data_IF_570231104970
#
_entry.id   IF_570231104970
#
_cell.length_a   1.000
_cell.length_b   1.000
_cell.length_c   1.000
_cell.angle_alpha   90.00
_cell.angle_beta   90.00
_cell.angle_gamma   90.00
#
_symmetry.space_group_name_H-M   'P 1'
#
loop_
_entity.id
_entity.type
_entity.pdbx_description
1 polymer ?
#
# COMPACT_ATOMS: atom_id res chain seq x y z
N UNK A 1 -25.43 8.49 33.41
CA UNK A 1 -25.12 7.28 32.22
C UNK A 1 -25.16 7.80 30.96
N UNK A 2 -23.53 8.29 30.58
CA UNK A 2 -23.57 8.99 29.18
C UNK A 2 -21.78 8.55 28.91
N UNK A 3 -21.11 7.21 29.25
CA UNK A 3 -19.85 7.31 28.87
C UNK A 3 -19.23 6.29 27.89
N UNK A 4 -20.46 5.79 26.93
CA UNK A 4 -20.43 4.84 26.23
C UNK A 4 -20.21 5.38 24.40
N UNK A 5 -19.43 6.75 24.66
CA UNK A 5 -18.99 6.88 22.80
C UNK A 5 -17.86 7.56 22.66
N UNK A 6 -16.79 7.43 23.37
CA UNK A 6 -15.77 8.41 23.51
C UNK A 6 -14.38 6.73 23.48
N UNK A 7 -14.79 5.76 23.28
CA UNK A 7 -13.41 5.20 23.53
C UNK A 7 -13.07 3.88 22.70
N UNK A 8 -13.99 4.52 20.87
CA UNK A 8 -14.09 3.12 20.03
C UNK A 8 -12.74 4.18 18.91
N UNK A 9 -12.07 4.90 19.21
CA UNK A 9 -10.79 4.64 18.97
C UNK A 9 -9.79 3.63 18.78
N UNK A 10 -10.07 2.24 18.96
CA UNK A 10 -9.55 1.28 19.13
C UNK A 10 -8.64 1.39 17.56
N UNK A 11 -7.23 1.87 18.06
CA UNK A 11 -6.33 1.58 17.39
C UNK A 11 -6.24 0.42 16.51
N UNK A 12 -6.59 0.36 15.08
CA UNK A 12 -6.92 -0.76 14.34
C UNK A 12 -5.27 -1.35 14.29
N UNK A 13 -5.20 -2.09 14.85
CA UNK A 13 -4.01 -2.79 14.74
C UNK A 13 -3.34 -3.42 12.81
N UNK A 14 -2.55 -2.23 12.43
CA UNK A 14 -1.77 -2.71 11.14
C UNK A 14 -0.86 -3.46 11.32
N UNK A 15 -1.61 -4.76 10.28
CA UNK A 15 -0.95 -5.86 10.08
C UNK A 15 -0.65 -6.35 9.13
N UNK A 16 0.60 -6.75 8.83
CA UNK A 16 1.34 -7.24 7.51
C UNK A 16 1.38 -8.73 7.68
N UNK A 17 0.27 -8.98 6.00
CA UNK A 17 0.51 -10.27 6.09
C UNK A 17 1.58 -11.01 4.67
N UNK A 18 1.79 -11.63 4.76
CA UNK A 18 2.66 -12.66 3.53
C UNK A 18 1.88 -12.57 2.85
N UNK A 19 2.17 -12.49 1.11
CA UNK A 19 1.26 -13.24 0.25
C UNK A 19 1.45 -14.25 0.18
N UNK A 20 2.31 -14.84 0.70
CA UNK A 20 3.24 -16.28 -0.11
C UNK A 20 4.21 -16.68 1.00
N UNK A 21 4.38 -17.90 1.10
CA UNK A 21 5.04 -18.42 1.84
C UNK A 21 6.36 -18.01 1.91
N UNK A 22 7.37 -16.98 3.08
CA UNK A 22 9.01 -16.78 3.19
C UNK A 22 9.68 -17.69 3.60
N UNK A 23 10.40 -18.53 2.71
CA UNK A 23 11.79 -19.03 2.69
C UNK A 23 12.56 -18.46 3.58
N UNK A 24 13.09 -18.97 4.53
CA UNK A 24 14.40 -19.26 5.02
C UNK A 24 15.65 -18.37 4.29
N UNK A 25 16.05 -16.98 5.06
CA UNK A 25 16.67 -16.25 4.13
C UNK A 25 16.57 -15.87 2.92
N UNK A 26 15.23 -15.85 2.41
CA UNK A 26 14.84 -15.01 1.17
C UNK A 26 14.40 -13.35 2.03
N UNK A 27 14.77 -12.73 0.87
CA UNK A 27 14.42 -11.19 0.90
C UNK A 27 13.24 -11.00 1.13
N UNK A 28 13.01 -10.62 1.68
CA UNK A 28 11.58 -9.48 1.65
C UNK A 28 11.04 -8.42 0.65
N UNK A 29 9.96 -8.74 -0.04
CA UNK A 29 9.53 -7.69 -0.93
C UNK A 29 8.32 -6.92 -0.75
N UNK A 30 8.15 -5.59 -0.69
CA UNK A 30 7.26 -4.80 -0.06
C UNK A 30 6.70 -3.85 -1.09
N UNK A 31 5.33 -4.07 -1.55
CA UNK A 31 4.41 -3.18 -2.79
C UNK A 31 4.52 -2.28 -2.29
N UNK A 32 5.40 -0.83 -2.04
CA UNK A 32 4.99 0.58 -1.37
C UNK A 32 3.56 0.97 -2.34
N UNK A 33 3.53 0.21 -3.60
CA UNK A 33 2.15 0.76 -4.29
C UNK A 33 0.86 0.57 -3.72
N UNK A 34 0.73 -0.31 -2.38
CA UNK A 34 -0.28 -1.01 -1.89
C UNK A 34 -0.88 -0.23 -0.71
N UNK A 35 0.46 0.54 -0.22
CA UNK A 35 0.06 1.11 1.44
C UNK A 35 0.46 2.54 0.95
N UNK A 36 1.65 2.98 0.43
CA UNK A 36 2.00 4.84 0.66
C UNK A 36 0.70 5.25 -0.92
N UNK A 37 0.86 6.70 -0.28
CA UNK A 37 -0.75 7.13 -0.97
C UNK A 37 0.54 8.43 -2.14
N UNK A 38 1.30 9.23 -1.62
CA UNK A 38 2.15 10.02 -3.09
C UNK A 38 3.16 10.35 -1.84
N UNK A 39 4.45 9.43 -2.20
CA UNK A 39 6.03 9.46 -2.17
C UNK A 39 6.88 10.29 -2.55
N UNK A 40 6.20 11.02 -4.29
CA UNK A 40 6.83 11.98 -4.74
C UNK A 40 6.96 13.49 -3.63
N UNK A 41 5.60 13.41 -2.68
CA UNK A 41 5.67 15.01 -1.69
C UNK A 41 6.79 15.15 -0.92
N UNK A 42 7.40 13.75 -0.47
CA UNK A 42 8.21 13.63 0.66
C UNK A 42 9.74 13.50 -0.51
N UNK A 43 9.66 13.09 -1.39
CA UNK A 43 10.77 12.74 -2.28
C UNK A 43 11.38 11.32 -1.66
N UNK A 44 10.48 10.53 -1.19
CA UNK A 44 10.54 9.09 -0.89
C UNK A 44 10.33 8.18 -2.09
N UNK A 45 10.51 8.65 -3.50
CA UNK A 45 10.04 8.33 -4.43
C UNK A 45 11.31 7.28 -5.59
N UNK A 46 11.45 6.09 -5.65
CA UNK A 46 12.92 5.30 -6.07
C UNK A 46 12.75 4.94 -7.67
N UNK A 47 13.89 4.40 -8.07
CA UNK A 47 13.38 3.48 -9.08
C UNK A 47 13.79 1.95 -8.59
N UNK A 48 12.82 1.17 -9.51
CA UNK A 48 12.57 0.07 -8.62
C UNK A 48 13.71 -0.97 -9.99
N UNK A 49 14.70 -1.57 -9.12
CA UNK A 49 15.85 -2.26 -9.68
C UNK A 49 15.63 -3.76 -9.68
N UNK A 50 13.78 -4.02 -9.31
CA UNK A 50 13.45 -5.59 -9.86
C UNK A 50 13.87 -6.16 -10.95
N UNK A 51 14.65 -5.67 -11.84
CA UNK A 51 14.79 -5.95 -13.13
C UNK A 51 13.55 -6.30 -14.20
N UNK A 52 12.48 -6.38 -13.52
CA UNK A 52 10.96 -6.49 -14.54
C UNK A 52 10.78 -5.71 -15.60
N UNK A 53 10.84 -5.73 -16.79
CA UNK A 53 10.15 -5.11 -17.92
C UNK A 53 9.15 -4.45 -17.94
N UNK A 54 8.16 -5.66 -16.91
CA UNK A 54 6.78 -5.38 -16.92
C UNK A 54 5.93 -4.73 -15.67
N UNK A 55 6.88 -4.30 -15.32
CA UNK A 55 6.04 -3.12 -14.14
C UNK A 55 6.89 -2.10 -13.43
N UNK A 56 6.12 -1.02 -13.32
CA UNK A 56 6.72 0.04 -12.16
C UNK A 56 7.94 0.31 -12.16
N UNK A 57 8.65 0.77 -13.30
CA UNK A 57 9.78 1.62 -13.59
C UNK A 57 10.39 2.36 -12.46
N UNK A 58 9.53 3.46 -11.64
CA UNK A 58 9.59 4.49 -10.41
C UNK A 58 8.37 4.32 -9.56
N UNK A 59 8.64 3.66 -8.13
CA UNK A 59 7.71 3.42 -7.16
C UNK A 59 7.33 4.86 -6.72
N UNK A 60 6.23 5.37 -7.44
CA UNK A 60 5.46 7.12 -6.82
C UNK A 60 4.44 6.87 -5.52
N UNK A 61 3.94 5.83 -4.55
CA UNK A 61 2.86 5.90 -4.25
C UNK A 61 1.72 5.74 -5.51
N UNK A 62 0.75 4.99 -4.70
CA UNK A 62 -0.46 5.10 -4.98
C UNK A 62 -1.41 5.97 -6.06
N UNK A 63 -1.27 7.01 -6.00
CA UNK A 63 -1.90 8.40 -6.18
C UNK A 63 -1.45 8.40 -8.13
N UNK A 64 -0.75 8.07 -8.28
CA UNK A 64 0.04 7.76 -9.96
C UNK A 64 0.18 6.73 -10.01
N UNK A 65 -0.89 5.61 -9.75
CA UNK A 65 -1.16 4.39 -9.87
C UNK A 65 -2.02 4.40 -11.37
N UNK A 66 -2.37 4.38 -12.30
CA UNK A 66 -3.22 4.45 -13.65
C UNK A 66 -4.79 3.57 -12.70
N UNK A 67 -5.66 3.72 -13.28
CA UNK A 67 -6.94 3.01 -13.37
C UNK A 67 -6.60 1.40 -13.62
N UNK A 68 -6.38 1.08 -14.33
CA UNK A 68 -5.80 -0.54 -14.88
C UNK A 68 -5.26 -1.20 -13.52
N UNK A 69 -3.69 -0.29 -13.07
CA UNK A 69 -3.05 -1.10 -12.11
C UNK A 69 -4.04 -0.67 -10.72
N UNK A 70 -4.58 0.39 -10.43
CA UNK A 70 -5.39 0.06 -9.65
C UNK A 70 -6.38 -1.22 -8.90
N UNK A 71 -6.88 -1.26 -10.18
CA UNK A 71 -7.88 -2.78 -9.96
C UNK A 71 -6.49 -3.89 -10.07
N UNK A 72 -6.47 -3.69 -10.99
CA UNK A 72 -4.89 -4.90 -10.59
C UNK A 72 -4.85 -5.46 -9.12
N UNK A 73 -4.76 -4.15 -8.40
CA UNK A 73 -4.17 -4.46 -7.04
C UNK A 73 -4.93 -4.47 -6.19
N UNK A 74 -6.28 -3.98 -6.28
CA UNK A 74 -7.44 -3.55 -5.40
C UNK A 74 -7.42 -4.16 -4.18
N UNK A 75 -7.39 -5.64 -3.94
CA UNK A 75 -7.42 -6.55 -3.13
C UNK A 75 -6.27 -6.85 -1.86
N UNK A 76 -4.81 -5.50 -2.19
CA UNK A 76 -3.82 -5.53 -1.47
C UNK A 76 -3.81 -4.30 -1.05
N UNK A 77 -4.58 -3.18 -0.86
CA UNK A 77 -4.45 -2.35 -0.16
C UNK A 77 -4.75 -2.03 0.79
N UNK A 78 -3.93 -1.57 2.13
CA UNK A 78 -4.22 -1.01 3.18
C UNK A 78 -5.49 -0.41 2.97
N UNK A 79 -5.79 -0.37 4.14
CA UNK A 79 -7.51 0.45 4.62
C UNK A 79 -7.49 1.94 4.50
N UNK A 80 -6.07 2.36 4.66
CA UNK A 80 -5.92 3.60 4.37
C UNK A 80 -6.31 4.18 2.87
N UNK A 81 -5.45 3.10 2.01
CA UNK A 81 -6.24 3.18 0.37
C UNK A 81 -7.38 3.52 -0.12
N UNK A 82 -8.48 2.35 0.56
CA UNK A 82 -9.53 1.97 0.08
C UNK A 82 -9.67 3.49 0.09
N UNK A 83 -10.63 4.35 0.93
CA UNK A 83 -11.40 5.60 0.44
C UNK A 83 -10.94 6.25 -1.17
N UNK A 84 -10.03 5.81 -0.82
CA UNK A 84 -8.88 6.89 -2.46
C UNK A 84 -8.72 6.12 -3.59
N UNK A 85 -9.56 4.85 -3.66
CA UNK A 85 -10.22 4.25 -5.32
C UNK A 85 -10.93 5.08 -6.03
N UNK A 86 -11.80 5.67 -5.29
CA UNK A 86 -12.60 6.73 -6.14
C UNK A 86 -12.82 7.70 -6.39
N UNK A 87 -11.83 8.60 -5.81
CA UNK A 87 -11.71 9.80 -4.95
C UNK A 87 -10.81 10.78 -7.04
N UNK A 88 -11.61 10.13 -7.87
CA UNK A 88 -10.74 10.91 -9.40
C UNK A 88 -11.40 10.63 -10.34
#
# INVERSE_FOLDING_TARGET
MVATQMLLLISKKMEFKALERIPKNKEIIYNYLTTEYDMRVFRTDFECKCGSKKFFKRIKGFKYLSKYKKNLLKFLFSPYLLPKINNK
#
